data_IF_962937040952
#
_entry.id   IF_962937040952
#
_cell.length_a   1.000
_cell.length_b   1.000
_cell.length_c   1.000
_cell.angle_alpha   90.00
_cell.angle_beta   90.00
_cell.angle_gamma   90.00
#
_symmetry.space_group_name_H-M   'P 1'
#
loop_
_entity.id
_entity.type
_entity.pdbx_description
1 polymer ?
#
# COMPACT_ATOMS: atom_id res chain seq x y z
N UNK A 1 14.92 14.52 1.97
CA UNK A 1 14.11 15.58 0.93
C UNK A 1 13.19 16.48 1.71
N UNK A 2 13.19 17.76 1.36
CA UNK A 2 12.80 19.01 2.11
C UNK A 2 11.81 18.45 3.28
N UNK A 3 10.57 18.08 2.70
CA UNK A 3 9.38 17.42 3.74
C UNK A 3 10.11 16.47 4.86
N UNK A 4 10.89 15.69 4.83
CA UNK A 4 11.68 14.48 5.35
C UNK A 4 12.57 15.54 6.91
N UNK A 5 13.35 16.36 5.90
CA UNK A 5 14.41 17.15 6.86
C UNK A 5 13.82 17.82 7.36
N UNK A 6 13.09 19.07 6.94
CA UNK A 6 11.89 20.45 7.21
C UNK A 6 10.57 20.43 7.08
N UNK A 7 9.66 19.39 7.12
CA UNK A 7 8.67 19.44 7.33
C UNK A 7 8.13 18.71 8.86
N UNK A 8 6.88 19.35 9.14
CA UNK A 8 6.32 19.79 10.56
C UNK A 8 5.94 18.67 11.35
N UNK A 9 6.16 16.62 10.12
CA UNK A 9 5.86 16.09 10.31
C UNK A 9 6.82 15.02 10.83
N UNK A 10 5.95 13.77 11.83
CA UNK A 10 7.22 12.74 12.53
C UNK A 10 6.82 11.58 12.44
N UNK A 11 7.38 10.30 12.29
CA UNK A 11 6.83 9.18 11.99
C UNK A 11 6.71 8.38 13.81
N UNK A 12 5.56 7.91 13.55
CA UNK A 12 4.86 7.32 14.93
C UNK A 12 5.90 6.26 15.59
N UNK A 13 5.84 6.46 16.73
CA UNK A 13 6.78 5.32 17.34
C UNK A 13 5.93 4.07 17.57
N UNK A 14 5.01 3.68 16.84
CA UNK A 14 4.06 2.38 16.33
C UNK A 14 3.31 2.87 15.65
N UNK A 15 3.24 2.33 14.01
CA UNK A 15 2.43 2.54 13.39
C UNK A 15 1.23 2.40 13.33
N UNK A 16 0.66 1.33 14.28
CA UNK A 16 -0.09 0.92 14.66
C UNK A 16 -1.31 2.10 14.93
N UNK A 17 -0.40 2.88 15.84
CA UNK A 17 -1.23 3.34 16.59
C UNK A 17 -1.90 5.16 15.95
N UNK A 18 -1.28 5.28 14.43
CA UNK A 18 -2.18 5.84 13.56
C UNK A 18 -3.64 5.16 13.25
N UNK A 19 -3.81 3.94 12.79
CA UNK A 19 -5.15 3.28 12.66
C UNK A 19 -6.28 3.11 13.71
N UNK A 20 -5.42 2.91 14.94
CA UNK A 20 -5.78 2.08 16.31
C UNK A 20 -6.58 3.73 17.38
N UNK A 21 -5.71 4.64 17.31
CA UNK A 21 -5.99 5.41 18.63
C UNK A 21 -5.82 6.96 17.97
N UNK A 22 -4.93 7.65 17.22
CA UNK A 22 -4.45 8.51 17.16
C UNK A 22 -5.00 8.92 15.85
N UNK A 23 -5.45 8.31 14.69
CA UNK A 23 -6.25 8.96 13.45
C UNK A 23 -5.37 10.08 12.61
N UNK A 24 -6.18 11.06 12.59
CA UNK A 24 -5.79 12.17 11.78
C UNK A 24 -5.09 13.05 12.49
N UNK A 25 -5.30 12.94 13.69
CA UNK A 25 -4.10 14.18 14.97
C UNK A 25 -2.92 13.30 14.68
N UNK A 26 -2.38 11.98 14.72
CA UNK A 26 -0.84 11.41 14.18
C UNK A 26 -0.47 12.88 13.15
N UNK A 27 1.23 13.27 14.01
CA UNK A 27 1.79 13.52 12.87
C UNK A 27 2.07 13.32 11.62
N UNK A 28 2.33 11.48 11.49
CA UNK A 28 2.89 11.08 10.67
C UNK A 28 1.51 11.47 9.14
N UNK A 29 0.52 11.75 9.59
CA UNK A 29 -0.45 12.06 8.69
C UNK A 29 -0.48 13.75 7.98
N UNK A 30 0.08 13.22 6.58
CA UNK A 30 -0.08 14.88 6.06
C UNK A 30 -0.97 15.16 5.61
N UNK A 31 -1.67 13.86 4.85
CA UNK A 31 -3.13 14.65 4.11
C UNK A 31 -3.98 13.50 4.50
N UNK A 32 -5.32 14.07 5.07
CA UNK A 32 -6.49 12.38 5.42
C UNK A 32 -7.59 13.29 5.36
N UNK A 33 -8.91 12.96 5.09
CA UNK A 33 -10.16 13.08 5.20
C UNK A 33 -10.75 12.18 6.45
N UNK A 34 -11.93 12.87 6.96
CA UNK A 34 -12.77 12.50 8.09
C UNK A 34 -13.81 12.60 6.98
N UNK A 35 -14.59 11.24 6.91
CA UNK A 35 -15.81 10.89 6.07
C UNK A 35 -16.92 11.69 7.41
N UNK A 36 -17.76 12.14 6.05
CA UNK A 36 -19.16 12.96 6.78
C UNK A 36 -20.03 11.83 8.00
N UNK A 37 -20.98 12.13 8.25
CA UNK A 37 -22.10 11.14 9.38
C UNK A 37 -22.83 10.70 8.32
N UNK A 38 -23.13 9.14 8.40
CA UNK A 38 -23.23 8.05 7.42
C UNK A 38 -22.42 7.86 6.53
N UNK A 39 -21.70 8.11 6.21
CA UNK A 39 -20.98 7.56 4.90
C UNK A 39 -20.08 6.23 5.01
N UNK A 40 -19.96 5.40 4.70
CA UNK A 40 -19.01 4.30 4.77
C UNK A 40 -18.14 4.17 5.01
N UNK A 41 -17.41 3.66 6.39
CA UNK A 41 -16.60 3.60 7.12
C UNK A 41 -15.45 2.91 6.11
N UNK A 42 -13.71 3.30 6.46
CA UNK A 42 -12.40 2.01 6.14
C UNK A 42 -13.27 0.71 6.96
N UNK A 43 -13.83 0.95 7.93
CA UNK A 43 -13.52 -0.61 8.69
C UNK A 43 -14.93 -1.44 8.37
N UNK A 44 -16.23 -0.95 7.46
CA UNK A 44 -17.15 -1.22 6.60
C UNK A 44 -16.77 -1.54 5.41
N UNK A 45 -16.01 -1.23 4.68
CA UNK A 45 -15.24 -1.80 3.35
C UNK A 45 -14.57 -2.73 3.28
N UNK A 46 -13.61 -2.89 4.76
CA UNK A 46 -13.07 -4.27 4.47
C UNK A 46 -13.83 -5.14 5.64
N UNK A 47 -14.71 -5.36 6.65
CA UNK A 47 -15.58 -5.46 7.37
C UNK A 47 -16.77 -5.41 7.56
N UNK A 48 -17.78 -6.17 6.80
CA UNK A 48 -19.17 -6.05 7.35
C UNK A 48 -19.91 -6.86 8.38
N UNK A 49 -20.81 -6.36 8.89
CA UNK A 49 -21.66 -7.41 9.76
C UNK A 49 -20.13 -8.53 10.34
N UNK A 50 -19.00 -7.99 10.61
CA UNK A 50 -18.71 -9.21 11.30
C UNK A 50 -18.16 -10.14 10.16
N UNK A 51 -18.36 -9.79 8.99
CA UNK A 51 -17.35 -11.11 7.64
C UNK A 51 -17.07 -9.96 6.88
N UNK A 52 -15.28 -10.83 6.57
CA UNK A 52 -14.49 -10.02 5.87
C UNK A 52 -14.78 -9.63 4.35
N UNK A 53 -15.23 -9.03 4.06
CA UNK A 53 -15.40 -8.12 2.49
C UNK A 53 -13.85 -8.49 1.48
N UNK A 54 -13.30 -8.37 1.95
CA UNK A 54 -11.49 -8.17 1.39
C UNK A 54 -10.79 -9.92 2.17
N UNK A 55 -10.49 -10.63 1.94
CA UNK A 55 -9.98 -11.85 2.11
C UNK A 55 -8.70 -11.58 2.30
N UNK A 56 -7.66 -11.68 2.81
CA UNK A 56 -6.13 -11.47 2.83
C UNK A 56 -5.90 -13.52 2.00
N UNK A 57 -5.06 -12.48 1.14
CA UNK A 57 -4.73 -13.48 -0.18
C UNK A 57 -3.30 -14.48 0.57
N UNK A 58 -2.88 -15.76 0.17
CA UNK A 58 -1.58 -16.81 0.34
C UNK A 58 -0.66 -15.16 0.01
N UNK A 59 -0.73 -14.68 -0.95
CA UNK A 59 0.77 -13.80 -0.91
C UNK A 59 0.86 -12.74 0.20
N UNK A 60 -0.06 -12.09 0.56
CA UNK A 60 -0.13 -10.86 1.29
C UNK A 60 0.12 -11.58 2.79
N UNK A 61 -0.11 -12.62 3.24
CA UNK A 61 -0.21 -13.59 4.38
C UNK A 61 1.50 -13.65 4.38
N UNK A 62 1.92 -14.61 3.51
CA UNK A 62 3.39 -14.75 3.19
C UNK A 62 4.33 -13.66 3.65
N UNK A 63 3.84 -12.48 3.07
CA UNK A 63 4.56 -11.40 3.54
C UNK A 63 4.98 -10.31 4.49
N UNK A 64 3.46 -10.72 5.34
CA UNK A 64 3.40 -10.43 6.78
C UNK A 64 4.01 -11.49 7.81
N UNK A 65 4.48 -12.97 7.25
CA UNK A 65 4.83 -14.08 8.04
C UNK A 65 5.72 -13.43 9.04
N UNK A 66 5.91 -13.80 10.11
CA UNK A 66 7.38 -13.21 11.41
C UNK A 66 6.98 -11.63 11.05
N UNK A 67 6.30 -10.95 10.82
CA UNK A 67 6.34 -9.49 10.65
C UNK A 67 5.59 -9.10 11.55
N UNK A 68 6.11 -7.90 12.34
CA UNK A 68 5.76 -6.97 13.80
C UNK A 68 4.54 -6.96 13.31
N UNK A 69 3.77 -6.40 12.23
CA UNK A 69 2.25 -6.04 11.26
C UNK A 69 1.32 -7.17 11.46
N UNK A 70 1.55 -8.11 11.50
CA UNK A 70 1.04 -9.15 11.14
C UNK A 70 -0.06 -9.20 12.40
N UNK A 71 0.30 -9.31 13.51
CA UNK A 71 -0.80 -9.87 15.01
C UNK A 71 -1.62 -8.80 14.46
N UNK A 72 -1.68 -7.45 14.11
CA UNK A 72 -2.88 -6.12 13.82
C UNK A 72 -3.46 -6.36 12.60
N UNK A 73 -2.38 -6.47 11.54
CA UNK A 73 -3.23 -6.20 10.29
C UNK A 73 -4.09 -7.52 9.56
N UNK A 74 -3.77 -8.65 10.15
CA UNK A 74 -4.39 -9.98 9.62
C UNK A 74 -5.16 -10.67 11.28
N UNK A 75 -6.09 -10.74 10.95
CA UNK A 75 -6.80 -11.40 11.96
C UNK A 75 -8.00 -12.39 11.54
N UNK A 76 -8.78 -13.69 12.27
CA UNK A 76 -9.81 -14.32 12.49
C UNK A 76 -10.92 -13.86 13.34
N UNK A 77 -11.86 -13.10 12.13
CA UNK A 77 -13.14 -12.44 12.66
C UNK A 77 -14.02 -13.70 13.75
N UNK A 78 -13.88 -14.76 13.63
CA UNK A 78 -14.44 -15.70 14.47
C UNK A 78 -12.99 -16.96 14.77
N UNK A 79 -13.32 -17.64 15.69
CA UNK A 79 -12.07 -18.26 16.39
C UNK A 79 -12.51 -19.57 15.19
N UNK A 80 -13.87 -20.01 14.32
CA UNK A 80 -14.33 -20.83 13.41
C UNK A 80 -13.46 -20.40 12.20
N UNK A 81 -13.87 -19.48 12.21
CA UNK A 81 -12.99 -18.95 10.63
C UNK A 81 -11.47 -19.60 10.32
N UNK A 82 -11.59 -20.17 9.00
CA UNK A 82 -10.07 -19.87 8.19
C UNK A 82 -10.22 -19.56 7.39
N UNK A 83 -10.53 -17.85 7.00
CA UNK A 83 -10.13 -17.06 6.13
C UNK A 83 -9.44 -15.61 6.96
N UNK A 84 -8.25 -15.48 6.77
CA UNK A 84 -8.14 -14.05 7.42
C UNK A 84 -8.54 -13.15 6.86
N UNK A 85 -9.08 -12.15 7.84
CA UNK A 85 -9.16 -10.46 7.31
C UNK A 85 -8.39 -9.62 7.34
N UNK A 86 -8.43 -8.65 6.56
CA UNK A 86 -7.73 -7.09 7.23
C UNK A 86 -8.50 -6.38 8.41
N UNK A 87 -7.51 -6.50 9.06
CA UNK A 87 -8.02 -5.65 10.32
C UNK A 87 -7.12 -4.24 11.03
N UNK A 88 -5.81 -4.41 9.82
CA UNK A 88 -5.86 -2.82 10.00
C UNK A 88 -6.68 -1.46 10.37
N UNK A 89 -7.86 -1.63 10.04
CA UNK A 89 -8.83 -0.55 10.20
C UNK A 89 -9.86 -1.44 11.62
N UNK A 90 -8.94 -1.96 12.52
CA UNK A 90 -10.14 -2.58 13.53
C UNK A 90 -9.70 -1.65 14.73
N UNK A 91 -9.99 -0.92 14.95
CA UNK A 91 -9.81 0.24 16.03
C UNK A 91 -10.47 1.39 16.47
N UNK A 92 -10.13 2.62 17.24
CA UNK A 92 -11.28 3.80 17.47
C UNK A 92 -11.45 4.55 16.40
N UNK A 93 -10.32 4.44 15.18
CA UNK A 93 -10.08 5.55 14.05
C UNK A 93 -10.46 5.23 12.74
N UNK A 94 -11.60 4.31 13.10
CA UNK A 94 -12.39 3.75 11.73
C UNK A 94 -13.07 4.25 10.68
N UNK A 95 -13.26 5.45 10.71
CA UNK A 95 -13.87 6.31 10.36
C UNK A 95 -12.90 7.06 9.15
N UNK A 96 -11.61 7.35 9.67
CA UNK A 96 -10.69 8.64 8.88
C UNK A 96 -10.09 7.07 7.43
N UNK A 97 -9.88 8.37 6.79
CA UNK A 97 -9.34 7.86 5.60
C UNK A 97 -7.79 8.88 5.40
N UNK A 98 -6.96 7.95 5.04
CA UNK A 98 -4.99 8.65 5.04
C UNK A 98 -5.05 8.60 3.79
N UNK A 99 -4.37 9.66 2.84
CA UNK A 99 -4.40 9.39 1.58
C UNK A 99 -2.71 9.89 1.42
N UNK A 100 -2.34 10.73 2.22
CA UNK A 100 -0.82 10.85 2.94
C UNK A 100 0.02 10.59 4.07
N UNK A 101 1.09 9.64 3.79
CA UNK A 101 1.36 9.90 5.41
C UNK A 101 3.27 10.34 4.90
N UNK A 102 3.91 10.06 6.01
CA UNK A 102 5.22 10.57 6.10
C UNK A 102 6.04 8.80 5.82
N UNK A 103 5.55 8.43 6.05
CA UNK A 103 6.17 6.42 5.44
C UNK A 103 6.23 6.86 4.24
N UNK A 104 4.81 7.39 3.48
CA UNK A 104 5.11 7.35 2.11
C UNK A 104 6.28 8.27 1.09
N UNK A 105 6.91 9.22 1.94
CA UNK A 105 7.60 9.70 1.13
C UNK A 105 9.11 9.55 1.99
N UNK A 106 9.22 8.43 2.99
CA UNK A 106 10.35 7.91 3.04
C UNK A 106 10.54 6.59 1.80
N UNK A 107 9.35 6.13 1.40
CA UNK A 107 9.56 5.27 0.32
C UNK A 107 9.60 5.61 -0.88
N UNK A 108 9.03 6.48 -1.23
CA UNK A 108 9.28 7.11 -2.48
C UNK A 108 10.66 7.94 -2.42
N UNK A 109 11.10 8.45 -1.42
CA UNK A 109 12.60 8.75 -1.18
C UNK A 109 13.69 7.25 -1.74
N UNK A 110 13.50 6.46 -0.98
CA UNK A 110 14.06 5.23 -1.46
C UNK A 110 14.14 4.33 -2.79
N UNK A 111 12.86 4.79 -3.23
CA UNK A 111 12.55 4.08 -4.93
C UNK A 111 12.96 5.30 -5.83
N UNK A 112 12.70 6.48 -5.35
CA UNK A 112 13.38 7.39 -6.44
C UNK A 112 15.43 7.52 -6.43
N UNK A 113 15.63 7.30 -5.15
CA UNK A 113 17.24 6.91 -4.92
C UNK A 113 17.86 6.00 -6.14
N UNK A 114 17.34 4.60 -5.75
CA UNK A 114 17.91 3.69 -6.69
C UNK A 114 17.20 3.70 -7.97
N UNK A 115 16.27 4.14 -8.48
CA UNK A 115 15.74 4.52 -10.07
C UNK A 115 16.66 5.68 -10.78
N UNK A 116 17.36 6.53 -9.81
CA UNK A 116 18.33 7.91 -10.14
C UNK A 116 19.64 6.96 -10.26
N UNK A 117 19.83 5.70 -10.15
CA UNK A 117 21.12 4.96 -10.08
C UNK A 117 22.25 5.42 -9.36
N UNK A 118 21.64 6.22 -7.78
CA UNK A 118 22.57 7.01 -6.81
C UNK A 118 22.62 5.41 -5.61
N UNK A 119 23.80 5.51 -4.86
CA UNK A 119 24.30 4.90 -4.11
C UNK A 119 23.06 3.76 -3.66
N UNK A 120 23.29 2.79 -3.44
CA UNK A 120 22.24 1.88 -2.63
C UNK A 120 22.12 1.88 -1.07
N UNK A 121 23.09 2.33 -0.61
CA UNK A 121 23.09 3.00 0.93
C UNK A 121 22.13 3.64 1.03
N UNK A 122 21.99 5.30 0.37
CA UNK A 122 21.20 6.21 0.33
C UNK A 122 19.84 5.75 0.03
N UNK A 123 20.00 4.73 -0.37
CA UNK A 123 18.11 4.44 -0.69
C UNK A 123 17.31 3.25 0.58
N UNK A 124 19.07 2.63 1.03
CA UNK A 124 18.51 1.55 2.31
C UNK A 124 18.55 2.33 3.52
N UNK A 125 18.80 3.22 3.91
CA UNK A 125 18.65 4.23 5.06
C UNK A 125 17.01 4.47 5.29
N UNK A 126 16.31 5.47 4.33
CA UNK A 126 15.11 5.63 4.54
C UNK A 126 14.10 3.97 4.72
N UNK A 127 14.59 3.25 3.96
CA UNK A 127 14.00 1.80 3.66
C UNK A 127 13.73 1.36 5.34
N UNK A 128 15.51 1.65 6.02
CA UNK A 128 15.32 0.65 7.14
C UNK A 128 14.81 1.77 8.62
N UNK A 129 14.73 3.43 8.25
CA UNK A 129 14.09 4.04 8.89
C UNK A 129 12.26 3.85 8.91
N UNK A 130 11.80 3.23 8.08
CA UNK A 130 10.36 2.81 7.85
C UNK A 130 10.12 1.45 8.34
N UNK A 131 10.90 0.11 8.27
CA UNK A 131 11.17 -1.05 9.13
C UNK A 131 11.57 -0.59 10.41
N UNK A 132 12.12 -0.07 10.51
CA UNK A 132 12.26 0.36 12.12
C UNK A 132 10.51 0.42 13.17
N UNK A 133 10.46 1.84 12.57
CA UNK A 133 8.92 2.10 13.13
C UNK A 133 7.94 1.04 12.86
N UNK A 134 7.92 0.48 11.76
CA UNK A 134 7.32 -0.99 11.91
C UNK A 134 7.27 -1.94 12.97
N UNK A 135 8.76 -2.15 13.70
CA UNK A 135 9.25 -2.91 14.98
C UNK A 135 9.76 -4.07 14.44
N UNK A 136 10.85 -3.60 13.45
CA UNK A 136 12.05 -4.23 12.57
C UNK A 136 12.73 -4.14 13.10
N UNK A 137 13.91 -4.77 13.62
CA UNK A 137 15.43 -4.94 13.61
C UNK A 137 16.30 -5.75 13.42
N UNK A 138 16.15 -6.60 13.05
CA UNK A 138 16.86 -6.87 11.88
C UNK A 138 17.25 -6.46 10.89
N UNK A 139 18.35 -5.54 9.93
CA UNK A 139 18.31 -4.99 8.84
C UNK A 139 19.34 -6.25 7.89
N UNK A 140 20.15 -7.17 8.74
CA UNK A 140 21.01 -8.14 8.01
C UNK A 140 20.85 -8.29 6.37
N UNK A 141 19.34 -8.41 6.27
CA UNK A 141 19.02 -8.83 4.83
C UNK A 141 18.91 -7.82 3.77
N UNK A 142 18.73 -6.61 3.99
CA UNK A 142 18.83 -5.43 3.37
C UNK A 142 19.93 -5.26 3.59
N UNK A 143 21.01 -4.70 4.34
CA UNK A 143 22.40 -4.60 4.34
C UNK A 143 23.38 -5.59 3.18
N UNK A 144 23.06 -6.72 3.09
CA UNK A 144 23.75 -7.70 2.14
C UNK A 144 22.89 -7.64 0.69
N UNK A 145 21.92 -6.91 0.31
CA UNK A 145 21.68 -6.60 -0.88
C UNK A 145 22.63 -6.01 -1.56
N UNK A 146 22.89 -5.93 -2.80
CA UNK A 146 24.06 -5.30 -3.36
C UNK A 146 23.22 -4.91 -5.13
N UNK A 147 22.42 -5.79 -5.52
CA UNK A 147 21.26 -5.75 -6.66
C UNK A 147 20.15 -4.37 -6.69
N UNK A 148 20.19 -3.66 -7.81
CA UNK A 148 19.16 -2.61 -7.65
C UNK A 148 17.62 -2.72 -8.22
N UNK A 149 17.88 -3.93 -9.04
CA UNK A 149 16.23 -4.47 -8.78
C UNK A 149 15.43 -5.71 -7.59
N UNK A 150 16.82 -5.99 -7.12
CA UNK A 150 16.24 -6.53 -5.60
C UNK A 150 15.95 -5.57 -4.36
N UNK A 151 16.89 -4.80 -4.67
CA UNK A 151 16.55 -3.81 -3.72
C UNK A 151 15.10 -3.03 -4.07
N UNK A 152 14.63 -2.19 -5.19
CA UNK A 152 13.88 -2.07 -5.54
C UNK A 152 12.31 -3.07 -5.10
N UNK A 153 12.47 -3.93 -5.23
CA UNK A 153 11.76 -5.12 -4.75
C UNK A 153 11.44 -5.20 -3.67
N UNK A 154 12.63 -5.25 -2.65
CA UNK A 154 11.95 -4.88 -1.15
C UNK A 154 11.40 -3.52 -0.43
N UNK A 155 12.00 -2.56 -1.09
CA UNK A 155 11.09 -0.86 -0.99
C UNK A 155 9.85 -1.72 -1.53
N UNK A 156 9.44 -1.94 -2.29
CA UNK A 156 8.04 -2.40 -3.09
C UNK A 156 7.44 -2.83 -2.27
N UNK A 157 7.81 -4.42 -1.34
CA UNK A 157 7.41 -5.42 -0.42
C UNK A 157 6.81 -4.19 0.74
N UNK A 158 7.79 -3.67 1.14
CA UNK A 158 7.37 -2.73 2.25
C UNK A 158 6.55 -1.29 1.98
N UNK A 159 6.53 -0.91 0.37
CA UNK A 159 5.03 0.17 0.06
C UNK A 159 4.27 -0.97 0.61
N UNK A 160 3.96 -2.28 0.05
CA UNK A 160 2.94 -2.97 0.26
C UNK A 160 2.31 -3.07 1.54
N UNK A 161 3.22 -3.80 2.58
CA UNK A 161 3.17 -3.68 4.07
C UNK A 161 2.35 -2.12 4.94
N UNK A 162 3.18 -1.21 3.98
CA UNK A 162 2.52 -0.27 5.20
C UNK A 162 1.63 0.49 4.66
N UNK A 163 1.51 0.62 3.08
CA UNK A 163 0.17 1.21 2.42
C UNK A 163 -0.40 0.77 1.93
N UNK A 164 -0.45 -0.79 1.78
CA UNK A 164 -1.96 -1.18 1.39
C UNK A 164 -3.23 -1.18 1.98
N UNK A 165 -4.11 -1.23 1.14
CA UNK A 165 -5.49 -0.70 1.82
C UNK A 165 -5.67 0.89 1.76
N UNK A 166 -4.47 1.58 1.53
CA UNK A 166 -4.79 3.63 1.75
C UNK A 166 -5.39 3.72 0.56
N UNK A 167 -4.49 4.35 -0.41
CA UNK A 167 -4.93 5.13 -1.73
C UNK A 167 -4.66 4.84 -2.86
N UNK A 168 -3.48 2.96 -2.48
CA UNK A 168 -3.28 2.58 -3.76
C UNK A 168 -1.97 2.69 -4.58
N UNK A 169 -0.89 3.67 -3.81
CA UNK A 169 0.10 3.74 -3.53
C UNK A 169 0.71 2.48 -4.10
N UNK A 170 0.85 1.37 -3.98
CA UNK A 170 1.41 -0.44 -3.84
C UNK A 170 1.09 -0.56 -5.46
N UNK A 171 -0.30 -0.16 -6.12
CA UNK A 171 -0.59 -0.33 -7.31
C UNK A 171 -0.09 0.50 -8.41
N UNK A 172 0.34 1.82 -8.08
CA UNK A 172 1.18 2.47 -8.63
C UNK A 172 2.44 2.06 -9.25
N UNK A 173 3.10 1.99 -7.89
CA UNK A 173 4.01 1.63 -7.81
C UNK A 173 5.05 0.22 -8.50
N UNK A 174 4.14 -0.88 -8.53
CA UNK A 174 4.03 -2.19 -9.28
C UNK A 174 3.90 -1.74 -10.49
N UNK A 175 2.95 -0.95 -10.90
CA UNK A 175 3.33 -0.59 -12.50
C UNK A 175 4.85 0.45 -12.95
N UNK A 176 5.42 0.56 -12.37
CA UNK A 176 6.74 0.92 -12.90
C UNK A 176 7.98 -0.08 -12.67
N UNK A 177 7.36 -1.14 -12.60
CA UNK A 177 8.48 -2.58 -12.66
C UNK A 177 8.34 -2.90 -14.08
N UNK A 178 9.11 -4.24 -14.25
CA UNK A 178 8.80 -4.88 -15.88
C UNK A 178 7.84 -5.86 -15.75
N UNK A 179 6.76 -6.27 -16.73
CA UNK A 179 5.89 -6.53 -16.99
C UNK A 179 6.21 -8.13 -16.35
N UNK A 180 7.34 -9.00 -16.62
CA UNK A 180 6.97 -9.95 -15.46
C UNK A 180 7.27 -10.19 -14.11
N UNK A 181 7.88 -9.09 -13.56
CA UNK A 181 7.05 -8.55 -12.09
C UNK A 181 5.64 -8.34 -11.73
N UNK A 182 5.12 -7.46 -12.36
CA UNK A 182 3.93 -7.66 -12.67
C UNK A 182 3.06 -8.85 -12.44
N UNK A 183 3.48 -9.50 -13.95
CA UNK A 183 2.38 -10.89 -13.75
C UNK A 183 3.06 -11.62 -12.88
N UNK A 184 3.94 -11.69 -12.08
CA UNK A 184 4.96 -12.45 -10.70
C UNK A 184 3.72 -12.37 -9.69
N UNK A 185 3.20 -10.98 -9.41
CA UNK A 185 2.49 -10.22 -8.53
C UNK A 185 1.32 -10.41 -8.88
N UNK A 186 0.56 -9.99 -10.05
CA UNK A 186 -1.03 -10.40 -10.09
C UNK A 186 -0.96 -11.31 -11.58
N UNK A 187 -1.11 -12.64 -11.65
CA UNK A 187 -1.18 -13.28 -12.33
C UNK A 187 -2.48 -13.05 -13.42
N UNK A 188 -3.60 -12.59 -12.85
CA UNK A 188 -4.59 -12.16 -13.66
C UNK A 188 -4.17 -10.39 -15.16
N UNK A 189 -3.50 -10.18 -14.35
CA UNK A 189 -3.07 -9.18 -15.83
C UNK A 189 -2.25 -9.86 -16.98
N UNK A 190 -3.00 -10.73 -17.63
CA UNK A 190 -2.19 -11.62 -18.30
C UNK A 190 -1.10 -10.89 -19.60
N UNK A 191 -1.50 -9.84 -19.76
CA UNK A 191 -0.68 -8.81 -20.50
C UNK A 191 -1.32 -7.03 -20.40
N UNK A 192 -0.14 -6.41 -20.81
CA UNK A 192 0.24 -5.21 -20.88
C UNK A 192 -0.95 -4.08 -20.89
N UNK A 193 -2.07 -4.36 -21.60
CA UNK A 193 -3.46 -4.46 -22.38
C UNK A 193 -4.31 -4.00 -20.78
N UNK A 194 -3.95 -4.78 -19.84
CA UNK A 194 -5.50 -5.02 -18.85
C UNK A 194 -3.86 -4.42 -17.81
N UNK A 195 -3.29 -3.28 -17.99
CA UNK A 195 -2.85 -2.50 -17.09
C UNK A 195 -3.82 -1.29 -16.94
N UNK A 196 -4.50 -0.63 -18.32
CA UNK A 196 -5.04 0.17 -18.86
C UNK A 196 -6.89 0.16 -18.81
N UNK A 197 -7.37 0.33 -17.91
CA UNK A 197 -9.08 0.55 -17.28
C UNK A 197 -9.33 0.53 -18.86
N UNK A 198 -10.57 -0.18 -19.27
CA UNK A 198 -11.41 0.06 -20.22
C UNK A 198 -11.68 1.11 -20.22
N UNK A 199 -12.64 2.50 -21.39
CA UNK A 199 -13.46 3.32 -21.35
C UNK A 199 -14.60 3.12 -21.16
N UNK A 200 -14.99 3.47 -20.05
CA UNK A 200 -16.64 3.02 -19.89
C UNK A 200 -18.03 3.20 -20.95
N UNK A 201 -18.64 2.23 -21.13
CA UNK A 201 -19.33 1.87 -22.26
C UNK A 201 -20.42 3.31 -21.88
N UNK A 202 -20.93 4.14 -21.22
CA UNK A 202 -21.59 4.83 -21.51
C UNK A 202 -20.68 6.56 -21.92
N UNK A 203 -19.40 6.50 -21.87
CA UNK A 203 -19.00 7.24 -22.47
C UNK A 203 -19.14 7.63 -23.98
N UNK A 204 -19.18 6.08 -24.63
CA UNK A 204 -19.51 6.03 -25.80
C UNK A 204 -21.10 6.26 -26.34
N UNK A 205 -21.38 6.25 -25.19
CA UNK A 205 -23.55 6.89 -25.87
C UNK A 205 -23.45 8.12 -25.75
N UNK A 206 -22.64 9.25 -24.89
CA UNK A 206 -22.77 10.36 -24.48
C UNK A 206 -21.77 10.96 -25.63
N UNK A 207 -20.44 10.34 -26.19
CA UNK A 207 -19.89 10.59 -27.14
C UNK A 207 -19.51 10.17 -28.27
N UNK A 208 -19.89 10.55 -29.06
CA UNK A 208 -19.81 9.40 -30.38
C UNK A 208 -18.33 10.14 -31.20
N UNK A 209 -17.52 11.41 -30.71
CA UNK A 209 -16.30 11.19 -31.45
C UNK A 209 -15.47 10.83 -30.45
N UNK A 210 -15.44 9.96 -29.19
CA UNK A 210 -14.44 9.76 -28.49
C UNK A 210 -13.71 9.05 -28.94
N UNK A 211 -13.70 8.29 -29.91
CA UNK A 211 -12.53 7.58 -30.95
C UNK A 211 -12.69 5.82 -30.81
N UNK A 212 -11.44 5.36 -30.47
CA UNK A 212 -11.79 4.10 -29.91
C UNK A 212 -11.62 3.67 -28.86
N UNK A 213 -11.85 2.27 -28.44
CA UNK A 213 -11.51 1.54 -26.95
C UNK A 213 -10.33 1.56 -26.78
N UNK A 214 -9.43 1.60 -25.51
CA UNK A 214 -8.54 0.95 -25.46
C UNK A 214 -7.84 -0.28 -25.50
N UNK A 215 -6.44 -0.14 -25.74
CA UNK A 215 -6.28 -1.63 -26.69
C UNK A 215 -6.36 -2.70 -25.59
N UNK A 216 -6.95 -3.93 -26.21
CA UNK A 216 -7.00 -5.23 -25.16
C UNK A 216 -8.86 -5.13 -24.96
N UNK A 217 -9.76 -4.08 -25.14
CA UNK A 217 -10.86 -3.76 -25.00
C UNK A 217 -11.71 -4.09 -25.97
N UNK A 218 -13.29 -4.64 -26.00
CA UNK A 218 -14.11 -4.47 -26.80
C UNK A 218 -14.49 -3.42 -26.76
N UNK A 219 -15.30 -2.08 -27.55
CA UNK A 219 -16.16 -1.12 -27.50
C UNK A 219 -17.28 -1.69 -27.60
N UNK A 220 -18.24 -1.74 -26.50
CA UNK A 220 -19.48 -2.69 -26.33
C UNK A 220 -20.46 -1.48 -26.89
#
# INVERSE_FOLDING_TARGET
SDIIENGPYELEEHVRDIFQTKGLTSKEVMLGIQPLPNQVTRYDTYIYNNSAQYKATPMFKNLLKDDPREEWMLGLLSPKDTIYAITKYVGEKIEECYAIRLTEMYLLKAEATVRAGKDLGDAKEPLKTVMGHAGITDFTKIDAITDRDELLYEIYKETVKNLMFEDGIEWSMLLRFPMEVILKVKPAIREKNYIILPIPAAEFEKNPTIGDQNPGYSKI
#
